data_IF_046242377812
#
_entry.id   IF_046242377812
#
_cell.length_a   1.000
_cell.length_b   1.000
_cell.length_c   1.000
_cell.angle_alpha   90.00
_cell.angle_beta   90.00
_cell.angle_gamma   90.00
#
_symmetry.space_group_name_H-M   'P 1'
#
loop_
_entity.id
_entity.type
_entity.pdbx_description
1 polymer ?
#
# COMPACT_ATOMS: atom_id res chain seq x y z
N UNK A 1 -2.76 -8.23 21.43
CA UNK A 1 -2.83 -7.01 20.84
C UNK A 1 -1.39 -6.92 19.70
N UNK A 2 0.04 -7.49 19.95
CA UNK A 2 0.77 -7.48 18.60
C UNK A 2 0.25 -8.29 17.51
N UNK A 3 0.23 -9.44 17.87
CA UNK A 3 -0.40 -9.89 16.41
C UNK A 3 -1.47 -9.18 15.30
N UNK A 4 -2.40 -8.17 16.25
CA UNK A 4 -3.44 -7.55 15.69
C UNK A 4 -2.77 -6.53 14.97
N UNK A 5 -1.83 -5.61 15.22
CA UNK A 5 -1.23 -4.75 15.25
C UNK A 5 -0.43 -5.47 13.55
N UNK A 6 0.73 -6.89 13.67
CA UNK A 6 0.98 -6.72 12.77
C UNK A 6 -0.26 -6.98 11.52
N UNK A 7 -1.02 -7.20 11.36
CA UNK A 7 -2.40 -7.81 10.39
C UNK A 7 -2.64 -6.62 10.08
N UNK A 8 -2.84 -5.17 11.02
CA UNK A 8 -3.06 -4.06 10.79
C UNK A 8 -1.86 -3.38 9.73
N UNK A 9 -0.71 -3.65 10.11
CA UNK A 9 0.17 -3.58 9.25
C UNK A 9 0.46 -4.02 7.57
N UNK A 10 0.44 -5.72 7.57
CA UNK A 10 0.32 -6.10 6.49
C UNK A 10 -1.23 -5.99 5.49
N UNK A 11 -2.40 -5.37 6.18
CA UNK A 11 -3.36 -4.89 5.44
C UNK A 11 -2.75 -3.63 4.79
N UNK A 12 -2.49 -2.78 5.40
CA UNK A 12 -2.28 -1.50 4.86
C UNK A 12 -0.74 -1.50 3.68
N UNK A 13 0.07 -2.63 3.91
CA UNK A 13 0.88 -2.75 2.87
C UNK A 13 0.84 -3.30 1.48
N UNK A 14 -0.77 -4.08 1.82
CA UNK A 14 -1.65 -4.48 0.76
C UNK A 14 -2.39 -3.48 -0.27
N UNK A 15 -2.80 -2.66 0.79
CA UNK A 15 -4.38 -1.66 0.49
C UNK A 15 -2.73 -0.30 -0.40
N UNK A 16 -1.59 -0.31 0.04
CA UNK A 16 -0.64 0.85 -0.49
C UNK A 16 -0.14 0.24 -1.82
N UNK A 17 -0.16 -1.43 -2.62
CA UNK A 17 0.40 -1.76 -3.88
C UNK A 17 -0.78 -1.85 -4.37
N UNK A 18 -2.19 -1.96 -3.59
CA UNK A 18 -3.45 -1.86 -4.65
C UNK A 18 -3.43 -0.37 -5.33
N UNK A 19 -3.42 0.41 -4.44
CA UNK A 19 -3.33 1.87 -4.51
C UNK A 19 -2.37 2.31 -5.74
N UNK A 20 -1.22 1.17 -5.73
CA UNK A 20 -0.35 1.94 -6.94
C UNK A 20 -1.10 1.45 -7.92
N UNK A 21 -1.70 0.26 -8.04
CA UNK A 21 -2.01 -0.52 -9.94
C UNK A 21 -3.10 0.42 -9.93
N UNK A 22 -4.06 1.26 -9.41
CA UNK A 22 -5.00 1.88 -9.91
C UNK A 22 -4.35 3.39 -9.73
N UNK A 23 -3.31 4.12 -9.14
CA UNK A 23 -2.82 5.00 -9.58
C UNK A 23 -1.86 4.80 -11.41
N UNK A 24 -1.51 3.53 -11.38
CA UNK A 24 -1.12 3.32 -12.90
C UNK A 24 -2.18 3.11 -13.78
N UNK A 25 -3.50 2.49 -13.59
CA UNK A 25 -4.69 2.56 -14.27
C UNK A 25 -5.01 3.62 -14.81
N UNK A 26 -5.17 4.23 -13.32
CA UNK A 26 -5.58 5.93 -13.36
C UNK A 26 -4.63 6.94 -15.16
N UNK A 27 -3.39 6.62 -14.72
CA UNK A 27 -2.30 7.31 -15.88
C UNK A 27 -2.36 6.63 -17.22
N UNK A 28 -2.85 5.66 -17.60
CA UNK A 28 -2.44 4.59 -18.56
C UNK A 28 -3.73 4.70 -19.46
N UNK A 29 -5.14 4.89 -18.55
CA UNK A 29 -6.36 4.34 -19.41
C UNK A 29 -6.88 5.77 -18.81
N UNK A 30 -6.83 6.65 -18.19
CA UNK A 30 -7.48 7.90 -17.74
C UNK A 30 -8.34 7.75 -17.16
N UNK A 31 -8.56 6.78 -16.04
CA UNK A 31 -9.40 6.34 -15.21
C UNK A 31 -9.19 6.86 -14.26
N UNK A 32 -10.63 7.26 -13.51
CA UNK A 32 -10.74 8.15 -12.29
C UNK A 32 -10.89 7.13 -10.97
N UNK A 33 -10.22 6.08 -10.59
CA UNK A 33 -10.50 5.25 -9.91
C UNK A 33 -10.49 5.74 -8.58
N UNK A 34 -11.12 5.64 -7.37
CA UNK A 34 -11.15 6.18 -6.08
C UNK A 34 -11.24 5.48 -5.35
N UNK A 35 -10.87 5.62 -3.73
CA UNK A 35 -11.31 4.78 -2.83
C UNK A 35 -12.30 5.89 -2.01
N UNK A 36 -13.44 5.24 -1.48
CA UNK A 36 -14.10 6.25 -0.20
C UNK A 36 -13.87 7.68 -0.62
N UNK A 37 -14.40 8.12 -1.57
CA UNK A 37 -14.27 9.57 -2.22
C UNK A 37 -12.94 10.55 -2.11
N UNK A 38 -11.69 9.51 -2.09
CA UNK A 38 -10.75 10.30 -3.09
C UNK A 38 -10.12 9.49 -4.16
N UNK A 39 -10.22 10.04 -4.64
CA UNK A 39 -9.24 9.81 -5.93
C UNK A 39 -7.43 9.47 -6.00
N UNK A 40 -7.59 7.98 -6.62
CA UNK A 40 -5.92 7.81 -6.45
C UNK A 40 -5.21 9.05 -7.64
N UNK A 41 -4.08 9.42 -7.38
CA UNK A 41 -3.44 10.39 -7.95
C UNK A 41 -3.10 9.25 -9.22
N UNK A 42 -2.89 9.73 -10.61
CA UNK A 42 -2.46 9.78 -11.34
C UNK A 42 -1.13 9.40 -11.75
N UNK A 43 -0.39 10.45 -10.95
CA UNK A 43 1.13 11.01 -12.05
C UNK A 43 1.94 9.84 -11.19
N UNK A 44 2.35 9.13 -12.02
CA UNK A 44 3.79 8.66 -12.23
C UNK A 44 4.50 8.48 -10.79
N UNK A 45 4.84 9.95 -10.36
CA UNK A 45 5.43 10.31 -9.22
C UNK A 45 5.13 9.57 -8.15
N UNK A 46 3.68 9.94 -8.26
CA UNK A 46 2.89 9.34 -6.74
C UNK A 46 2.50 8.04 -6.88
N UNK A 47 2.24 7.34 -7.91
CA UNK A 47 2.70 5.90 -7.92
C UNK A 47 3.89 5.23 -6.97
N UNK A 48 4.68 5.79 -7.57
CA UNK A 48 6.37 5.46 -7.26
C UNK A 48 6.19 5.80 -5.51
N UNK A 49 5.98 6.50 -5.33
CA UNK A 49 6.15 7.25 -3.54
C UNK A 49 4.91 5.98 -2.92
N UNK A 50 3.64 5.52 -3.26
CA UNK A 50 2.88 4.56 -2.96
C UNK A 50 3.14 3.11 -3.04
N UNK A 51 4.04 2.92 -4.10
CA UNK A 51 4.62 1.84 -3.93
C UNK A 51 6.05 1.67 -2.82
N UNK A 52 6.72 2.72 -3.24
CA UNK A 52 7.80 2.88 -1.93
C UNK A 52 7.24 2.72 -0.51
N UNK A 53 5.99 3.19 -0.15
CA UNK A 53 5.34 3.21 0.98
C UNK A 53 4.81 1.94 1.66
N UNK A 54 4.05 1.29 0.74
CA UNK A 54 3.75 -0.29 0.40
C UNK A 54 4.79 -1.42 0.79
N UNK A 55 6.22 -1.20 0.10
CA UNK A 55 6.96 -2.04 -0.11
C UNK A 55 7.16 -1.94 1.82
N UNK A 56 7.69 -0.41 1.96
CA UNK A 56 8.28 -0.56 3.59
C UNK A 56 7.76 -0.70 4.42
N UNK A 57 6.03 -0.91 4.13
CA UNK A 57 5.41 -1.08 5.26
C UNK A 57 5.46 -2.80 5.50
N UNK A 58 4.83 -3.61 4.80
CA UNK A 58 4.88 -4.59 4.42
C UNK A 58 6.35 -5.59 4.46
N UNK A 59 7.59 -4.71 4.53
CA UNK A 59 9.00 -5.05 5.09
C UNK A 59 9.16 -5.16 6.46
N UNK A 60 8.08 -3.84 7.41
CA UNK A 60 8.36 -3.75 8.51
C UNK A 60 7.30 -4.64 9.07
N UNK A 61 6.31 -5.10 8.63
CA UNK A 61 5.36 -6.24 9.16
C UNK A 61 5.75 -7.54 9.28
N UNK A 62 6.98 -7.54 7.89
CA UNK A 62 7.13 -9.48 7.92
C UNK A 62 8.54 -9.44 8.97
N UNK A 63 9.26 -8.44 9.70
CA UNK A 63 9.99 -8.46 10.60
C UNK A 63 9.54 -8.04 11.78
N UNK A 64 8.32 -7.11 12.05
CA UNK A 64 8.30 -7.21 13.49
C UNK A 64 7.70 -8.83 13.44
N UNK A 65 6.67 -9.80 12.90
CA UNK A 65 6.20 -10.87 12.48
C UNK A 65 7.54 -12.06 13.17
N UNK A 66 8.80 -11.95 11.78
CA UNK A 66 9.74 -12.79 12.62
C UNK A 66 10.37 -12.16 14.46
N UNK A 67 10.61 -11.01 14.50
CA UNK A 67 10.69 -11.26 16.09
C UNK A 67 9.87 -11.73 17.33
N UNK A 68 8.47 -11.60 16.75
CA UNK A 68 7.76 -12.04 17.81
C UNK A 68 7.46 -13.40 17.57
N UNK A 69 8.01 -14.21 16.50
CA UNK A 69 7.91 -15.67 16.63
C UNK A 69 9.45 -16.30 17.06
N UNK A 70 10.72 -15.51 17.78
CA UNK A 70 12.09 -15.82 18.00
C UNK A 70 11.75 -15.52 19.42
#
# INVERSE_FOLDING_TARGET
MKNFIIVVIQIAGVAFIIAFFLSLLNYFFGWHLGMYDAEVPAEPEFAVVILVLGLVTSALGYFLDKKVST
#
